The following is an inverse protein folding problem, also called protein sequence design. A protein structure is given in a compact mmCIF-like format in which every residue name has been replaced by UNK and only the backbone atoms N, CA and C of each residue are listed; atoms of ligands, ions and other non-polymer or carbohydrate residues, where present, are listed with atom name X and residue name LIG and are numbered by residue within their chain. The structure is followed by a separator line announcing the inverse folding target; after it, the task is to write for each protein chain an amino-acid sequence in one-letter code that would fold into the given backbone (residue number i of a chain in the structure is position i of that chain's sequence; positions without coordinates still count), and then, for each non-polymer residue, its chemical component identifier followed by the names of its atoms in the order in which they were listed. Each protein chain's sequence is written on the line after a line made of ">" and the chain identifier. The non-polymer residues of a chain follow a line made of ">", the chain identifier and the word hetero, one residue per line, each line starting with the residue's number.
data_IF_297781761761
#
_entry.id   IF_297781761761
#
_cell.length_a   1.000
_cell.length_b   1.000
_cell.length_c   1.000
_cell.angle_alpha   90.00
_cell.angle_beta   90.00
_cell.angle_gamma   90.00
#
_symmetry.space_group_name_H-M   'P 1'
#
loop_
_entity.id
_entity.type
_entity.pdbx_description
1 polymer ?
#
# COMPACT_ATOMS: atom_id res chain seq x y z
N UNK A 1 9.55 1.34 -7.39
CA UNK A 1 11.00 0.87 -8.08
C UNK A 1 10.53 -0.04 -8.78
N UNK A 2 11.59 -0.58 -10.10
CA UNK A 2 11.77 -1.51 -10.67
C UNK A 2 12.30 -2.80 -9.99
N UNK A 3 11.57 -4.18 -10.31
CA UNK A 3 12.23 -5.34 -9.48
C UNK A 3 13.80 -5.54 -10.56
N UNK A 4 13.30 -5.74 -12.03
CA UNK A 4 14.39 -6.03 -12.85
C UNK A 4 14.09 -4.92 -14.03
N UNK A 5 15.43 -5.24 -14.90
CA UNK A 5 15.04 -5.01 -15.95
C UNK A 5 15.38 -6.33 -17.41
N UNK A 6 14.81 -6.10 -18.32
CA UNK A 6 15.44 -7.42 -19.60
C UNK A 6 16.53 -6.55 -19.80
N UNK A 7 17.43 -8.16 -20.23
CA UNK A 7 18.74 -8.40 -20.13
C UNK A 7 18.80 -7.00 -21.83
N UNK A 8 18.48 -6.68 -23.00
CA UNK A 8 18.40 -6.40 -23.93
C UNK A 8 18.23 -4.91 -23.36
N UNK A 9 17.04 -4.50 -22.70
CA UNK A 9 17.08 -3.25 -21.85
C UNK A 9 18.00 -2.54 -21.32
N UNK A 10 19.00 -3.42 -20.46
CA UNK A 10 19.97 -3.07 -19.22
C UNK A 10 20.86 -3.05 -20.24
N UNK A 11 21.34 -3.52 -21.38
CA UNK A 11 22.52 -3.54 -21.63
C UNK A 11 22.17 -1.96 -22.39
N UNK A 12 21.57 -1.83 -22.86
CA UNK A 12 21.29 -0.62 -23.97
C UNK A 12 21.13 1.16 -23.26
N UNK A 13 20.49 0.75 -21.89
CA UNK A 13 20.77 1.87 -21.11
C UNK A 13 21.98 2.03 -20.30
N UNK A 14 23.03 0.70 -20.08
CA UNK A 14 24.19 1.08 -19.44
C UNK A 14 25.06 1.45 -20.80
N UNK A 15 25.06 1.29 -21.99
CA UNK A 15 26.00 1.71 -22.84
C UNK A 15 25.43 3.42 -22.87
N UNK A 16 24.45 3.69 -23.35
CA UNK A 16 24.21 5.10 -23.29
C UNK A 16 24.33 6.11 -22.28
N UNK A 17 24.48 5.20 -21.09
CA UNK A 17 25.09 5.97 -19.46
C UNK A 17 26.53 6.44 -19.18
N UNK A 18 27.11 5.25 -20.37
CA UNK A 18 28.66 5.42 -19.76
C UNK A 18 29.05 6.07 -21.65
N UNK A 19 28.52 5.87 -21.68
CA UNK A 19 28.57 6.26 -23.80
C UNK A 19 29.71 5.23 -24.08
N UNK A 20 29.24 4.43 -24.30
CA UNK A 20 29.92 3.10 -24.40
C UNK A 20 29.72 2.34 -25.51
N UNK A 21 29.73 1.07 -25.80
CA UNK A 21 29.37 0.01 -26.79
C UNK A 21 28.84 -1.45 -26.17
N UNK A 22 27.59 -1.48 -26.67
CA UNK A 22 27.21 -2.50 -26.15
C UNK A 22 27.31 -3.99 -25.97
N UNK A 23 28.82 -4.18 -27.27
CA UNK A 23 29.07 -5.42 -27.02
C UNK A 23 30.05 -5.70 -25.97
N UNK A 24 30.64 -4.33 -25.24
CA UNK A 24 31.65 -4.52 -23.84
C UNK A 24 30.72 -4.69 -22.66
N UNK A 25 29.40 -4.26 -22.52
CA UNK A 25 28.75 -4.31 -21.81
C UNK A 25 28.48 -6.01 -21.23
N UNK A 26 28.36 -6.98 -22.53
CA UNK A 26 27.69 -8.41 -22.21
C UNK A 26 28.63 -9.02 -21.46
N UNK A 27 29.73 -8.83 -21.33
CA UNK A 27 31.12 -9.62 -20.85
C UNK A 27 30.75 -9.62 -19.40
N UNK A 28 30.73 -8.15 -18.97
CA UNK A 28 30.65 -7.58 -17.94
C UNK A 28 29.56 -7.81 -17.06
N UNK A 29 27.96 -8.23 -17.66
CA UNK A 29 27.39 -8.76 -16.73
C UNK A 29 27.19 -10.07 -16.49
N UNK A 30 27.95 -11.17 -17.78
CA UNK A 30 27.95 -12.45 -17.25
C UNK A 30 29.16 -12.79 -15.96
N UNK A 31 30.08 -11.60 -15.68
CA UNK A 31 31.20 -11.68 -14.92
C UNK A 31 30.12 -11.32 -13.75
N UNK A 32 29.23 -10.00 -13.57
CA UNK A 32 28.12 -9.94 -12.34
C UNK A 32 26.88 -11.17 -12.10
N UNK A 33 27.08 -11.62 -12.94
CA UNK A 33 26.27 -12.93 -12.97
C UNK A 33 26.62 -14.22 -12.44
N UNK A 34 28.18 -14.39 -12.61
CA UNK A 34 28.49 -15.58 -12.12
C UNK A 34 29.56 -15.11 -10.39
N UNK A 35 29.27 -13.90 -10.34
CA UNK A 35 29.34 -13.02 -8.55
C UNK A 35 28.58 -13.20 -7.96
N UNK A 36 27.63 -13.69 -8.47
CA UNK A 36 26.18 -13.58 -7.74
C UNK A 36 25.67 -12.49 -7.42
N UNK A 37 26.18 -11.31 -8.07
CA UNK A 37 25.88 -10.21 -8.01
C UNK A 37 24.48 -9.58 -8.54
N UNK A 38 24.51 -10.04 -9.66
CA UNK A 38 23.16 -10.14 -10.11
C UNK A 38 22.47 -11.86 -10.62
N UNK A 39 21.26 -11.62 -10.71
CA UNK A 39 20.56 -12.96 -11.21
C UNK A 39 19.76 -12.90 -13.14
N UNK A 40 20.04 -13.63 -13.87
CA UNK A 40 19.72 -13.72 -14.67
C UNK A 40 18.12 -14.64 -14.42
N UNK A 41 16.99 -14.69 -14.84
CA UNK A 41 16.07 -14.99 -15.23
C UNK A 41 15.39 -15.14 -16.21
N UNK A 42 15.48 -16.84 -16.77
CA UNK A 42 14.92 -16.60 -17.94
C UNK A 42 13.30 -16.61 -17.97
N UNK A 43 13.35 -15.81 -18.75
CA UNK A 43 11.64 -15.15 -19.43
C UNK A 43 10.40 -15.48 -19.22
N UNK A 44 10.28 -16.19 -18.22
CA UNK A 44 8.92 -17.18 -18.85
C UNK A 44 8.19 -16.46 -19.18
N UNK A 45 7.62 -16.05 -20.55
CA UNK A 45 6.84 -15.11 -21.47
C UNK A 45 6.12 -14.58 -21.28
N UNK A 46 5.39 -13.10 -20.21
CA UNK A 46 4.52 -12.67 -19.86
C UNK A 46 3.51 -13.34 -21.48
N UNK A 47 2.68 -13.76 -20.74
CA UNK A 47 1.49 -14.47 -21.69
C UNK A 47 0.61 -13.25 -22.34
N UNK A 48 0.82 -11.87 -21.98
CA UNK A 48 0.49 -10.79 -23.14
C UNK A 48 0.66 -11.05 -24.46
N UNK A 49 -0.56 -10.88 -25.10
CA UNK A 49 -0.96 -11.03 -26.45
C UNK A 49 -0.66 -10.07 -27.35
N UNK A 50 -0.30 -8.81 -26.82
CA UNK A 50 -0.42 -7.58 -26.83
C UNK A 50 1.14 -6.83 -27.62
N UNK A 51 2.38 -8.00 -27.79
CA UNK A 51 3.27 -7.69 -28.61
C UNK A 51 4.56 -9.11 -28.77
N UNK A 52 4.46 -9.02 -30.02
CA UNK A 52 4.87 -10.21 -30.36
C UNK A 52 6.53 -9.96 -30.52
N UNK A 53 6.98 -8.57 -30.77
CA UNK A 53 8.25 -8.38 -30.88
C UNK A 53 8.98 -7.87 -30.14
N UNK A 54 8.27 -7.34 -28.59
CA UNK A 54 9.18 -7.39 -27.39
C UNK A 54 9.24 -8.43 -26.40
N UNK A 55 9.11 -9.42 -26.99
CA UNK A 55 9.53 -10.36 -25.98
C UNK A 55 10.94 -9.90 -25.35
N UNK A 56 11.06 -10.57 -24.35
CA UNK A 56 12.38 -10.46 -23.56
C UNK A 56 13.37 -11.60 -24.45
N UNK A 57 14.10 -11.17 -25.42
CA UNK A 57 14.96 -12.21 -25.71
C UNK A 57 15.97 -11.57 -24.92
N UNK A 58 16.13 -12.42 -23.85
CA UNK A 58 17.46 -13.10 -22.98
C UNK A 58 17.10 -12.69 -21.68
N UNK A 59 16.05 -13.11 -21.20
CA UNK A 59 15.56 -12.86 -19.85
C UNK A 59 15.56 -11.69 -18.85
N UNK A 60 15.18 -12.23 -17.59
CA UNK A 60 14.93 -10.45 -16.83
C UNK A 60 16.16 -10.90 -16.09
N UNK A 61 16.57 -9.50 -16.02
CA UNK A 61 17.72 -9.20 -14.79
C UNK A 61 17.77 -8.67 -13.66
N UNK A 62 17.57 -9.43 -12.75
CA UNK A 62 17.88 -8.59 -11.29
C UNK A 62 18.86 -8.02 -10.25
N UNK A 63 18.85 -7.30 -9.75
CA UNK A 63 19.57 -7.01 -8.26
C UNK A 63 19.54 -8.41 -7.44
N UNK A 64 20.72 -9.32 -7.16
CA UNK A 64 20.28 -10.94 -6.06
C UNK A 64 19.62 -10.46 -5.01
N UNK A 65 19.66 -8.71 -4.39
CA UNK A 65 19.01 -9.19 -3.04
C UNK A 65 17.13 -8.72 -3.50
N UNK A 66 17.07 -8.11 -4.62
CA UNK A 66 15.72 -7.74 -4.94
C UNK A 66 14.91 -9.43 -5.49
N UNK A 67 15.88 -10.18 -6.73
CA UNK A 67 15.19 -11.68 -6.34
C UNK A 67 15.11 -12.55 -5.67
N UNK A 68 16.23 -12.50 -4.33
CA UNK A 68 16.14 -13.06 -3.49
C UNK A 68 14.66 -12.61 -2.60
N UNK A 69 13.95 -11.81 -2.65
CA UNK A 69 13.22 -11.38 -1.54
C UNK A 69 11.66 -11.51 -2.52
N UNK A 70 12.00 -11.51 -3.70
CA UNK A 70 10.35 -11.55 -4.33
C UNK A 70 10.31 -13.54 -4.32
N UNK A 71 11.68 -14.30 -4.34
CA UNK A 71 11.54 -15.80 -4.47
C UNK A 71 10.72 -15.91 -3.22
N UNK A 72 11.54 -14.84 -1.92
CA UNK A 72 11.40 -14.86 -0.67
C UNK A 72 9.66 -15.14 -0.27
N UNK A 73 9.24 -14.19 -0.96
CA UNK A 73 7.51 -13.86 -0.72
C UNK A 73 6.91 -14.71 -1.21
N UNK A 74 7.34 -14.89 -2.40
CA UNK A 74 6.40 -16.59 -3.30
C UNK A 74 6.35 -17.72 -2.07
N UNK A 75 7.33 -18.16 -2.11
CA UNK A 75 7.70 -19.37 -1.35
C UNK A 75 6.81 -19.22 0.18
N UNK A 76 7.34 -18.01 1.20
CA UNK A 76 5.81 -17.74 2.52
C UNK A 76 4.85 -17.42 1.54
N UNK A 77 4.36 -17.50 0.86
CA UNK A 77 2.96 -17.09 0.52
C UNK A 77 2.44 -18.50 0.26
N UNK A 78 3.15 -19.07 -0.71
CA UNK A 78 2.92 -20.63 -0.64
C UNK A 78 3.46 -21.95 0.49
N UNK A 79 3.72 -21.53 1.25
CA UNK A 79 3.94 -22.19 2.50
C UNK A 79 2.70 -22.07 3.37
N UNK A 80 2.26 -20.98 3.61
CA UNK A 80 1.18 -19.98 4.56
C UNK A 80 -0.32 -20.95 3.50
N UNK A 81 -0.35 -21.02 2.62
CA UNK A 81 -1.67 -21.73 1.96
C UNK A 81 -1.44 -22.98 1.76
N UNK A 82 -0.37 -23.86 2.36
CA UNK A 82 -0.57 -25.40 2.41
C UNK A 82 -0.68 -25.91 3.87
N UNK A 83 -0.23 -24.57 4.81
CA UNK A 83 -0.38 -25.17 6.44
C UNK A 83 -1.91 -24.71 6.87
N UNK A 84 -2.61 -24.74 6.12
CA UNK A 84 -4.36 -24.26 6.65
C UNK A 84 -5.10 -24.35 7.71
N UNK A 85 -5.04 -23.92 8.23
CA UNK A 85 -5.67 -23.85 10.18
C UNK A 85 -7.00 -24.88 9.83
N UNK A 86 -7.71 -25.82 10.29
CA UNK A 86 -8.67 -26.50 9.72
C UNK A 86 -10.11 -25.40 10.07
N UNK A 87 -10.71 -25.74 9.17
CA UNK A 87 -11.81 -25.05 8.74
C UNK A 87 -12.94 -25.01 9.69
N UNK A 88 -13.66 -23.78 10.17
CA UNK A 88 -14.73 -23.67 10.75
C UNK A 88 -15.89 -23.83 10.08
N UNK A 89 -16.91 -24.65 10.50
CA UNK A 89 -18.08 -24.68 10.39
C UNK A 89 -18.99 -23.54 9.97
N UNK A 90 -19.29 -23.66 8.70
CA UNK A 90 -20.40 -22.70 8.30
C UNK A 90 -21.30 -21.94 9.31
N UNK A 91 -22.41 -22.78 9.62
CA UNK A 91 -23.54 -22.17 10.35
C UNK A 91 -22.55 -21.48 11.55
N UNK A 92 -21.60 -21.79 12.26
CA UNK A 92 -20.91 -21.13 13.26
C UNK A 92 -20.52 -19.55 12.46
N UNK A 93 -19.77 -19.90 11.80
CA UNK A 93 -19.44 -18.08 11.18
C UNK A 93 -20.10 -17.44 11.06
N UNK A 94 -21.10 -17.75 10.11
CA UNK A 94 -22.44 -16.91 10.16
C UNK A 94 -23.40 -16.66 11.40
N UNK A 95 -23.52 -17.26 12.47
CA UNK A 95 -23.88 -17.42 13.78
C UNK A 95 -22.89 -16.12 14.38
N UNK A 96 -21.85 -16.31 14.34
CA UNK A 96 -21.02 -15.24 14.57
C UNK A 96 -20.42 -14.21 14.35
N UNK A 97 -20.79 -13.86 12.60
CA UNK A 97 -21.02 -12.45 11.82
C UNK A 97 -21.89 -11.73 12.63
N UNK A 98 -23.26 -12.42 12.76
CA UNK A 98 -24.53 -12.00 12.71
C UNK A 98 -24.63 -11.01 14.39
N UNK A 99 -23.78 -11.83 15.68
CA UNK A 99 -23.57 -11.27 16.86
C UNK A 99 -22.77 -10.32 16.90
N UNK A 100 -21.66 -10.31 15.91
CA UNK A 100 -20.48 -9.33 15.85
C UNK A 100 -21.71 -7.60 14.53
N UNK A 101 -22.19 -8.33 14.20
CA UNK A 101 -23.03 -6.98 13.28
C UNK A 101 -23.78 -6.04 14.34
N UNK A 102 -24.48 -7.21 15.46
CA UNK A 102 -25.30 -6.57 16.14
C UNK A 102 -24.38 -5.96 17.50
N UNK A 103 -23.30 -6.02 17.74
CA UNK A 103 -22.60 -5.54 18.72
C UNK A 103 -21.70 -4.40 18.41
N UNK A 104 -21.37 -4.21 16.88
CA UNK A 104 -20.48 -3.40 16.19
C UNK A 104 -21.65 -2.30 15.74
N UNK A 105 -23.32 -2.58 15.94
CA UNK A 105 -24.24 -1.69 15.51
C UNK A 105 -23.96 -1.35 13.81
N UNK A 106 -23.55 -2.53 12.82
CA UNK A 106 -23.09 -2.61 11.62
C UNK A 106 -23.85 -3.26 10.71
N UNK A 107 -24.47 -3.27 9.37
CA UNK A 107 -24.79 -4.29 8.68
C UNK A 107 -23.14 -4.73 7.69
N UNK A 108 -23.39 -5.70 7.57
CA UNK A 108 -22.51 -5.84 6.37
C UNK A 108 -22.99 -6.05 5.19
N UNK A 109 -22.55 -5.29 4.13
CA UNK A 109 -22.37 -5.99 2.61
C UNK A 109 -22.25 -7.06 2.14
N UNK A 110 -23.03 -7.94 1.10
CA UNK A 110 -22.52 -9.15 0.58
C UNK A 110 -20.54 -9.48 0.83
N UNK A 111 -20.25 -8.68 0.05
CA UNK A 111 -19.00 -8.84 -0.51
C UNK A 111 -18.06 -8.49 0.64
N UNK A 112 -18.42 -7.80 1.97
CA UNK A 112 -17.94 -7.31 3.12
C UNK A 112 -17.81 -9.24 3.77
N UNK A 113 -18.93 -9.75 3.96
CA UNK A 113 -19.50 -10.76 5.05
C UNK A 113 -18.19 -11.79 4.03
N UNK A 114 -18.80 -11.73 2.93
CA UNK A 114 -18.12 -12.56 1.91
C UNK A 114 -16.46 -12.71 2.60
N UNK A 115 -15.62 -11.50 2.22
CA UNK A 115 -14.13 -11.29 3.23
C UNK A 115 -13.99 -11.93 4.62
N UNK A 116 -15.39 -11.25 5.51
CA UNK A 116 -14.88 -12.00 6.82
C UNK A 116 -15.16 -13.38 6.89
N UNK A 117 -15.83 -14.01 6.00
CA UNK A 117 -15.83 -15.51 5.91
C UNK A 117 -14.33 -15.81 5.30
N UNK A 118 -14.41 -15.41 4.28
CA UNK A 118 -12.81 -16.04 3.46
C UNK A 118 -11.47 -15.64 4.23
N UNK A 119 -11.57 -14.75 5.30
CA UNK A 119 -10.34 -14.40 6.26
C UNK A 119 -10.31 -15.89 7.44
N UNK A 120 -11.35 -16.43 7.29
CA UNK A 120 -11.09 -17.60 8.40
C UNK A 120 -11.05 -18.81 7.56
N UNK A 121 -11.25 -18.59 6.11
CA UNK A 121 -11.41 -20.16 5.93
C UNK A 121 -10.09 -20.23 5.03
N UNK A 122 -9.31 -18.87 4.94
CA UNK A 122 -7.95 -18.61 3.86
C UNK A 122 -6.93 -18.57 4.89
N UNK A 123 -5.59 -19.02 5.11
CA UNK A 123 -4.72 -18.79 5.67
C UNK A 123 -4.06 -17.24 4.82
N UNK A 124 -4.28 -17.11 3.88
CA UNK A 124 -4.18 -15.47 3.38
C UNK A 124 -5.21 -14.92 2.43
N UNK A 125 -5.67 -13.86 2.71
CA UNK A 125 -6.63 -13.16 1.90
C UNK A 125 -6.19 -11.64 1.87
N UNK A 126 -6.30 -11.36 0.29
CA UNK A 126 -6.02 -10.22 -0.40
C UNK A 126 -7.97 -9.65 -0.30
N UNK A 127 -7.62 -8.02 0.22
CA UNK A 127 -9.18 -7.80 0.63
C UNK A 127 -8.58 -6.19 -0.15
N UNK A 128 -9.25 -6.07 -1.30
CA UNK A 128 -9.07 -4.87 -1.81
C UNK A 128 -10.07 -3.86 -1.99
N UNK A 129 -10.05 -2.59 -2.50
CA UNK A 129 -11.48 -2.25 -2.61
C UNK A 129 -10.79 -0.42 -3.06
N UNK A 130 -11.39 0.73 -3.73
CA UNK A 130 -11.62 1.57 -3.91
C UNK A 130 -11.87 2.70 -2.44
N UNK A 131 -11.64 4.12 -2.47
CA UNK A 131 -12.53 4.87 -1.12
C UNK A 131 -13.82 4.85 -1.25
N UNK A 132 -14.23 4.60 0.29
CA UNK A 132 -15.59 4.41 0.46
C UNK A 132 -16.20 3.60 0.32
N UNK A 133 -15.60 2.31 -0.36
CA UNK A 133 -16.04 0.54 0.00
C UNK A 133 -16.12 -0.14 1.19
N UNK A 134 -15.74 0.59 2.32
CA UNK A 134 -15.96 0.01 3.68
C UNK A 134 -14.90 -0.94 3.96
N UNK A 135 -13.95 -1.08 3.35
CA UNK A 135 -12.43 -1.71 3.75
C UNK A 135 -11.95 -1.85 5.33
N UNK A 136 -12.31 -0.30 6.14
CA UNK A 136 -12.23 -0.82 7.36
C UNK A 136 -13.30 -1.17 8.35
N UNK A 137 -14.55 -0.67 8.20
CA UNK A 137 -15.30 -1.45 8.74
C UNK A 137 -15.59 -2.56 8.24
N UNK A 138 -14.98 -3.71 7.30
CA UNK A 138 -14.70 -5.40 7.19
C UNK A 138 -13.39 -5.43 7.87
N UNK A 139 -12.47 -5.07 7.89
CA UNK A 139 -10.99 -5.02 8.96
C UNK A 139 -11.93 -5.61 9.97
N UNK A 140 -12.78 -4.31 10.67
CA UNK A 140 -13.42 -4.36 12.05
C UNK A 140 -13.88 -6.04 12.55
N UNK A 141 -14.90 -5.88 11.20
CA UNK A 141 -15.78 -7.33 11.29
C UNK A 141 -14.57 -8.65 11.34
N UNK A 142 -13.51 -8.71 10.39
CA UNK A 142 -12.81 -9.41 10.60
C UNK A 142 -11.56 -9.68 11.87
N UNK A 143 -11.77 -8.83 12.41
CA UNK A 143 -10.68 -8.32 13.86
C UNK A 143 -11.79 -9.15 14.84
N UNK A 144 -12.71 -8.94 14.91
CA UNK A 144 -13.59 -8.47 16.06
C UNK A 144 -13.83 -10.63 16.17
N UNK A 145 -14.09 -11.04 14.54
CA UNK A 145 -14.30 -12.20 14.36
C UNK A 145 -13.30 -12.93 14.55
N UNK A 146 -11.77 -12.75 14.65
CA UNK A 146 -11.19 -13.79 14.76
C UNK A 146 -10.75 -13.63 16.70
N UNK A 147 -10.97 -12.26 17.48
CA UNK A 147 -11.18 -12.38 18.59
C UNK A 147 -12.22 -13.03 19.24
N UNK A 148 -13.62 -13.09 18.80
CA UNK A 148 -14.24 -13.98 18.99
C UNK A 148 -14.10 -15.42 18.71
N UNK A 149 -13.11 -15.79 18.30
CA UNK A 149 -12.61 -17.08 18.59
C UNK A 149 -10.89 -17.02 19.52
N UNK A 150 -10.81 -16.30 20.47
CA UNK A 150 -9.58 -16.59 21.48
C UNK A 150 -8.32 -16.61 20.03
N UNK A 151 -8.21 -16.11 19.05
CA UNK A 151 -7.01 -15.99 18.72
C UNK A 151 -6.46 -14.46 18.92
N UNK A 152 -5.07 -14.71 18.61
CA UNK A 152 -4.20 -13.77 19.01
C UNK A 152 -3.86 -12.71 17.56
N UNK A 153 -4.47 -11.90 17.60
CA UNK A 153 -4.34 -11.02 16.12
C UNK A 153 -3.20 -9.53 16.66
N UNK A 154 -2.64 -9.59 15.50
CA UNK A 154 -1.75 -8.30 15.55
C UNK A 154 -1.87 -7.68 14.22
N UNK A 155 -1.96 -5.82 14.39
CA UNK A 155 -2.53 -5.21 12.99
C UNK A 155 -1.02 -4.26 13.00
N UNK A 156 -1.08 -4.10 11.60
CA UNK A 156 -0.34 -3.44 11.37
C UNK A 156 -0.35 -2.52 9.94
N UNK A 157 0.86 -1.33 9.66
CA UNK A 157 0.12 -0.98 8.58
C UNK A 157 2.11 -0.13 8.33
N UNK A 158 2.15 0.44 6.64
CA UNK A 158 3.36 0.63 6.65
C UNK A 158 4.06 1.98 7.22
N UNK A 159 3.01 3.05 7.34
CA UNK A 159 3.37 4.85 8.14
C UNK A 159 2.98 4.65 9.39
N UNK A 160 3.08 5.83 9.86
CA UNK A 160 2.59 6.04 11.56
C UNK A 160 1.60 6.25 10.99
N UNK A 161 1.13 7.09 10.49
CA UNK A 161 -0.23 7.72 9.95
C UNK A 161 -1.10 6.25 9.84
N UNK A 162 -0.91 5.67 9.03
CA UNK A 162 -1.97 4.57 9.06
C UNK A 162 -2.10 3.34 10.36
N UNK A 163 -1.14 3.31 10.95
CA UNK A 163 -1.29 2.31 11.66
C UNK A 163 -1.93 3.21 12.83
N UNK A 164 -1.81 4.57 13.24
CA UNK A 164 -2.30 5.47 14.00
C UNK A 164 -4.22 5.53 13.28
N UNK A 165 -4.91 5.66 12.51
CA UNK A 165 -5.57 5.44 12.04
C UNK A 165 -6.29 4.30 11.92
N UNK A 166 -5.80 3.09 11.82
CA UNK A 166 -6.11 1.45 12.21
C UNK A 166 -6.43 1.38 13.63
N UNK A 167 -5.74 2.01 14.41
CA UNK A 167 -5.70 1.71 15.91
C UNK A 167 -6.73 2.54 16.39
N UNK A 168 -7.44 3.84 15.78
CA UNK A 168 -8.04 4.49 16.39
C UNK A 168 -9.84 4.05 16.03
N UNK A 169 -9.99 3.60 14.40
CA UNK A 169 -10.92 2.74 13.54
C UNK A 169 -11.61 1.32 13.99
N UNK A 170 -10.14 0.54 14.73
CA UNK A 170 -10.43 -0.62 15.29
C UNK A 170 -10.84 -1.01 17.11
N UNK A 171 -9.75 0.06 17.95
CA UNK A 171 -10.21 0.19 19.07
C UNK A 171 -8.83 -0.95 19.66
N UNK A 172 -7.90 -1.82 19.13
CA UNK A 172 -6.93 -1.91 18.95
C UNK A 172 -5.68 -1.41 18.73
N UNK A 173 -4.36 -1.92 19.20
CA UNK A 173 -3.50 -0.92 18.98
C UNK A 173 -2.99 -1.80 17.62
N UNK A 174 -2.47 -1.08 16.53
CA UNK A 174 -1.79 -1.12 15.22
C UNK A 174 -0.72 -0.35 15.66
N UNK A 175 0.92 -1.43 15.17
CA UNK A 175 1.77 -0.50 15.17
C UNK A 175 2.34 -0.19 13.60
N UNK A 176 3.30 0.30 13.09
CA UNK A 176 4.41 -0.19 11.97
C UNK A 176 4.92 -1.21 12.31
N UNK A 177 4.94 -1.71 10.73
CA UNK A 177 5.28 -3.06 10.02
C UNK A 177 7.15 -3.18 10.83
N UNK A 178 7.88 -1.76 10.83
CA UNK A 178 9.08 -2.03 11.35
C UNK A 178 9.10 -1.48 13.04
N UNK A 179 8.08 -1.16 13.61
CA UNK A 179 7.92 -1.64 14.85
C UNK A 179 7.29 -2.70 15.38
N UNK A 180 6.64 -3.61 14.65
CA UNK A 180 6.35 -4.90 14.85
C UNK A 180 7.22 -5.96 14.37
N UNK A 181 8.75 -5.47 13.71
CA UNK A 181 9.43 -6.37 13.28
C UNK A 181 11.18 -5.92 14.34
N UNK A 182 10.55 -4.98 15.41
CA UNK A 182 11.60 -4.83 16.12
C UNK A 182 12.83 -4.30 15.52
N UNK A 183 12.73 -3.25 14.43
CA UNK A 183 13.66 -2.88 13.38
C UNK A 183 14.64 -2.01 14.65
N UNK A 184 15.72 -2.37 14.36
CA UNK A 184 16.55 -1.57 14.59
C UNK A 184 17.89 -0.75 13.52
N UNK A 185 18.36 0.68 13.55
CA UNK A 185 19.54 1.16 12.01
C UNK A 185 20.29 0.19 12.19
N UNK A 186 21.23 -0.01 13.57
CA UNK A 186 22.29 -1.16 13.41
C UNK A 186 22.34 -2.52 13.18
N UNK A 187 21.02 -3.17 13.32
CA UNK A 187 20.84 -4.70 13.55
C UNK A 187 19.83 -5.26 12.44
N UNK A 188 19.13 -4.21 11.89
CA UNK A 188 17.98 -4.36 10.65
C UNK A 188 16.59 -5.11 11.99
N UNK A 189 16.29 -5.85 10.87
CA UNK A 189 14.74 -6.80 11.77
C UNK A 189 15.61 -7.54 12.81
N UNK A 190 14.77 -7.62 13.77
CA UNK A 190 15.18 -8.89 14.97
C UNK A 190 13.86 -9.87 14.68
N UNK A 191 13.00 -9.71 14.13
CA UNK A 191 11.75 -10.54 14.35
C UNK A 191 11.78 -11.41 12.65
N UNK A 192 11.96 -12.67 12.31
CA UNK A 192 12.67 -13.52 11.73
C UNK A 192 11.75 -14.47 11.59
N UNK A 193 12.48 -15.71 10.52
CA UNK A 193 12.27 -17.23 10.84
C UNK A 193 12.55 -17.51 12.03
N UNK A 194 13.63 -17.00 12.45
CA UNK A 194 14.29 -17.82 13.80
C UNK A 194 13.62 -17.35 15.10
N UNK A 195 13.17 -16.28 15.22
CA UNK A 195 12.30 -15.58 16.03
C UNK A 195 11.46 -14.85 15.76
N UNK A 196 10.60 -15.42 15.12
CA UNK A 196 8.88 -15.40 14.93
C UNK A 196 8.00 -14.41 15.73
N UNK A 197 6.92 -14.00 14.69
CA UNK A 197 6.33 -12.98 15.94
C UNK A 197 5.10 -14.08 17.18
N UNK A 198 4.52 -13.63 17.94
CA UNK A 198 3.31 -14.37 18.58
C UNK A 198 2.63 -13.79 18.23
N UNK A 199 1.73 -14.42 17.29
CA UNK A 199 0.36 -14.10 16.84
C UNK A 199 -1.07 -15.79 16.09
N UNK A 200 -1.48 -15.46 15.97
CA UNK A 200 -2.38 -16.36 15.21
C UNK A 200 -2.95 -16.26 13.94
N UNK A 201 -3.17 -14.70 13.96
CA UNK A 201 -3.21 -13.64 12.69
C UNK A 201 -3.09 -12.51 12.59
N UNK A 202 -2.17 -11.98 11.57
CA UNK A 202 -1.75 -10.87 11.52
C UNK A 202 -2.83 -10.23 10.21
N UNK A 203 -3.30 -8.58 10.35
CA UNK A 203 -4.01 -7.55 9.28
C UNK A 203 -3.26 -6.43 9.12
N UNK A 204 -2.83 -6.64 8.16
CA UNK A 204 -1.84 -5.36 7.16
C UNK A 204 -3.02 -4.38 6.41
N UNK A 205 -2.44 -3.56 6.99
CA UNK A 205 -3.41 -2.12 6.35
C UNK A 205 -2.51 -1.64 5.06
N UNK A 206 -3.02 -1.07 4.33
CA UNK A 206 -2.36 -0.06 3.15
C UNK A 206 -0.96 -0.44 2.29
N UNK A 207 -1.19 -1.78 2.32
CA UNK A 207 -0.55 -2.77 1.54
C UNK A 207 -0.14 -2.49 0.09
N UNK A 208 -0.53 -1.26 -0.39
CA UNK A 208 -0.08 -0.89 -1.67
C UNK A 208 1.08 -0.05 -2.00
N UNK A 209 1.33 0.36 -0.39
CA UNK A 209 2.62 1.16 0.11
C UNK A 209 3.72 0.20 0.91
N UNK A 210 2.83 -1.00 0.49
CA UNK A 210 4.31 -2.07 1.41
C UNK A 210 5.64 -2.76 -0.43
N UNK A 211 6.85 -2.18 -0.33
CA UNK A 211 7.62 -2.94 -1.14
C UNK A 211 7.91 -4.41 -0.94
N UNK A 212 8.28 -5.26 -1.90
CA UNK A 212 9.05 -6.34 -1.54
C UNK A 212 9.96 -6.86 -0.80
N UNK A 213 10.93 -6.38 -0.21
CA UNK A 213 11.59 -6.09 0.47
C UNK A 213 11.12 -6.01 1.60
N UNK A 214 10.20 -5.18 1.97
CA UNK A 214 9.58 -5.28 3.14
C UNK A 214 8.40 -6.24 3.73
N UNK A 215 7.92 -6.27 2.56
CA UNK A 215 6.96 -7.86 2.83
C UNK A 215 7.88 -9.09 2.84
N UNK A 216 8.76 -9.33 2.26
CA UNK A 216 9.46 -10.31 2.28
C UNK A 216 10.09 -10.56 3.99
N UNK A 217 10.62 -9.47 4.50
CA UNK A 217 10.95 -9.14 6.09
C UNK A 217 9.67 -9.68 6.79
N UNK A 218 8.81 -9.27 6.70
CA UNK A 218 7.07 -9.00 7.30
C UNK A 218 6.82 -10.94 7.48
N UNK A 219 7.15 -10.88 6.14
CA UNK A 219 6.26 -12.72 5.63
C UNK A 219 7.40 -13.80 6.78
N UNK A 220 8.59 -13.80 6.59
CA UNK A 220 9.20 -14.30 7.04
C UNK A 220 9.41 -14.54 8.89
N UNK A 221 8.60 -13.23 9.62
CA UNK A 221 8.65 -13.63 10.71
C UNK A 221 6.89 -14.17 11.33
N UNK A 222 5.92 -14.24 10.34
CA UNK A 222 4.51 -14.29 10.33
C UNK A 222 5.13 -16.12 10.78
N UNK A 223 4.20 -16.23 12.19
CA UNK A 223 4.25 -18.18 11.92
C UNK A 223 3.79 -18.95 11.04
N UNK A 224 4.01 -20.47 11.05
CA UNK A 224 3.46 -21.35 9.86
C UNK A 224 2.16 -21.73 10.93
N UNK A 225 1.05 -21.25 10.00
CA UNK A 225 -0.34 -21.83 10.66
C UNK A 225 -1.26 -20.72 11.17
N UNK A 226 -0.56 -19.74 10.85
CA UNK A 226 -0.90 -18.06 11.14
C UNK A 226 -1.83 -17.58 9.95
N UNK A 227 -2.91 -16.83 10.00
CA UNK A 227 -4.09 -16.20 9.25
C UNK A 227 -3.21 -15.16 8.86
N UNK A 228 -3.30 -14.42 7.24
CA UNK A 228 -2.41 -12.91 7.10
C UNK A 228 -3.62 -12.62 5.72
N UNK A 229 -3.93 -11.42 6.64
CA UNK A 229 -5.06 -10.20 5.46
C UNK A 229 -4.35 -9.07 5.37
N UNK A 230 -4.27 -9.12 4.18
CA UNK A 230 -3.49 -7.76 3.48
C UNK A 230 -4.87 -7.04 2.79
N UNK A 231 -4.64 -5.91 3.35
CA UNK A 231 -5.40 -5.26 2.76
C UNK A 231 -5.25 -3.87 2.30
N UNK A 232 -5.56 -3.25 0.80
CA UNK A 232 -4.92 -2.19 0.63
C UNK A 232 -5.99 -1.96 -0.88
N UNK A 233 -5.75 -0.70 -1.69
CA UNK A 233 -6.04 -0.46 -2.96
C UNK A 233 -5.32 -0.57 -3.99
N UNK A 234 -5.49 -1.47 -4.79
CA UNK A 234 -4.62 -1.70 -6.09
C UNK A 234 -4.31 -0.53 -6.82
N UNK A 235 -5.60 0.44 -7.15
CA UNK A 235 -5.48 2.06 -8.25
C UNK A 235 -5.00 2.96 -7.27
N UNK A 236 -4.38 2.72 -5.75
CA UNK A 236 -3.49 4.02 -5.33
C UNK A 236 -2.11 3.77 -5.83
N UNK A 237 -1.37 5.01 -5.67
CA UNK A 237 -0.42 4.84 -6.10
C UNK A 237 0.99 3.43 -5.57
N UNK A 238 1.82 3.19 -6.44
CA UNK A 238 2.62 2.19 -6.08
C UNK A 238 3.59 2.46 -4.60
N UNK A 239 4.01 1.53 -3.87
CA UNK A 239 5.33 1.39 -3.27
C UNK A 239 6.27 2.25 -3.31
N UNK A 240 6.44 3.25 -3.09
CA UNK A 240 8.34 3.74 -3.60
C UNK A 240 9.29 2.88 -3.28
N UNK A 241 9.51 1.97 -2.73
CA UNK A 241 10.46 1.01 -2.70
C UNK A 241 10.02 -0.15 -4.22
N UNK A 242 10.92 -0.96 -4.58
CA UNK A 242 10.70 -1.94 -5.56
C UNK A 242 9.81 -3.27 -5.83
N UNK A 243 9.05 -3.36 -6.50
CA UNK A 243 8.17 -4.23 -6.46
C UNK A 243 6.32 -3.35 -6.07
N UNK A 244 5.37 -4.41 -6.71
CA UNK A 244 3.97 -4.22 -6.80
C UNK A 244 3.48 -5.39 -6.08
N UNK A 245 4.03 -5.75 -4.67
CA UNK A 245 2.83 -7.14 -3.92
C UNK A 245 1.65 -7.29 -4.29
N UNK A 246 0.91 -6.19 -4.06
CA UNK A 246 -0.32 -6.41 -3.91
C UNK A 246 -1.08 -6.91 -5.24
N UNK A 247 -0.61 -6.11 -6.48
CA UNK A 247 -0.90 -6.33 -7.67
C UNK A 247 -0.46 -7.72 -8.40
N UNK A 248 0.74 -7.76 -7.85
CA UNK A 248 1.86 -9.27 -8.10
C UNK A 248 0.52 -10.39 -7.41
N UNK A 249 0.13 -10.57 -6.04
CA UNK A 249 -0.56 -11.72 -5.79
C UNK A 249 -1.84 -11.68 -6.12
N UNK A 250 -2.47 -10.52 -6.33
CA UNK A 250 -3.81 -10.51 -7.55
C UNK A 250 -3.07 -11.16 -8.59
N UNK A 251 -2.81 -10.52 -9.66
CA UNK A 251 -2.16 -11.40 -10.85
C UNK A 251 -2.17 -12.59 -10.72
N UNK A 252 -1.56 -13.28 -9.50
CA UNK A 252 -0.89 -14.64 -9.89
C UNK A 252 -2.22 -15.89 -9.45
N UNK A 253 -3.18 -15.08 -8.97
CA UNK A 253 -4.46 -16.13 -9.41
C UNK A 253 -4.57 -17.23 -7.86
N UNK A 254 -3.42 -17.08 -6.98
CA UNK A 254 -3.32 -17.78 -6.41
C UNK A 254 -3.65 -17.68 -4.92
N UNK A 255 -3.85 -16.43 -4.40
CA UNK A 255 -4.25 -15.86 -3.17
C UNK A 255 -5.91 -15.54 -3.67
N UNK A 256 -6.97 -16.01 -2.47
CA UNK A 256 -8.13 -15.45 -2.35
C UNK A 256 -8.12 -14.12 -2.29
N UNK A 257 -8.91 -13.19 -3.27
CA UNK A 257 -9.39 -12.21 -3.11
C UNK A 257 -10.55 -11.94 -3.04
N UNK A 258 -11.13 -11.02 -2.30
CA UNK A 258 -11.88 -10.09 -2.66
C UNK A 258 -12.43 -8.81 -2.75
N UNK A 259 -12.58 -8.51 -3.74
CA UNK A 259 -12.95 -7.15 -4.06
C UNK A 259 -14.33 -6.51 -3.50
N UNK A 260 -14.39 -5.36 -2.86
CA UNK A 260 -15.37 -4.24 -1.91
C UNK A 260 -15.55 -3.79 -3.51
N UNK A 261 -16.91 -3.15 -3.90
CA UNK A 261 -17.21 -2.69 -5.05
C UNK A 261 -17.81 -1.80 -5.22
N UNK A 262 -18.89 -1.58 -4.02
CA UNK A 262 -20.22 -1.16 -3.61
C UNK A 262 -19.71 0.16 -2.76
N UNK A 263 -19.73 1.44 -3.26
CA UNK A 263 -19.65 2.64 -2.64
C UNK A 263 -20.85 2.74 -1.56
N UNK A 264 -20.99 3.11 -0.88
CA UNK A 264 -21.68 3.53 -0.26
C UNK A 264 -22.43 4.29 0.10
N UNK A 265 -23.96 5.18 0.45
CA UNK A 265 -24.74 6.05 -0.03
C UNK A 265 -23.70 7.06 0.41
N UNK A 266 -23.55 7.46 1.60
CA UNK A 266 -22.34 8.55 2.26
C UNK A 266 -21.51 8.70 1.11
N UNK A 267 -20.94 7.63 0.33
CA UNK A 267 -19.66 7.93 -0.07
C UNK A 267 -20.26 8.38 -1.64
N UNK A 268 -21.29 8.26 -1.85
CA UNK A 268 -21.40 8.82 -3.60
C UNK A 268 -21.78 10.10 -3.49
N UNK A 269 -22.54 10.63 -2.01
CA UNK A 269 -22.90 12.08 -2.41
C UNK A 269 -21.20 12.80 -2.16
N UNK A 270 -20.20 12.43 -1.92
CA UNK A 270 -18.62 13.07 -1.88
C UNK A 270 -18.20 13.00 -3.55
N UNK A 271 -17.97 14.24 -3.75
CA UNK A 271 -17.47 14.16 -5.20
C UNK A 271 -15.75 14.18 -5.15
N UNK A 272 -14.83 14.68 -3.98
CA UNK A 272 -14.00 13.36 -3.22
C UNK A 272 -13.71 12.03 -3.63
N UNK A 273 -14.70 11.37 -3.63
CA UNK A 273 -14.99 9.91 -3.75
C UNK A 273 -15.30 9.94 -5.03
N UNK A 274 -16.26 10.45 -5.44
CA UNK A 274 -16.85 10.42 -7.29
C UNK A 274 -15.74 10.74 -8.05
N UNK A 275 -15.15 11.85 -8.21
CA UNK A 275 -13.55 11.75 -8.83
C UNK A 275 -12.44 11.43 -8.45
N UNK A 276 -12.12 10.72 -7.67
CA UNK A 276 -11.08 9.73 -7.96
C UNK A 276 -11.41 8.13 -8.58
N UNK A 277 -13.26 7.72 -8.62
CA UNK A 277 -13.11 6.96 -8.87
C UNK A 277 -12.97 6.85 -10.68
N UNK A 278 -13.38 8.35 -10.91
CA UNK A 278 -13.29 9.03 -12.74
C UNK A 278 -11.99 8.71 -13.07
N UNK A 279 -11.48 9.56 -12.13
CA UNK A 279 -9.51 9.29 -12.59
C UNK A 279 -9.23 8.24 -12.37
N UNK A 280 -9.58 6.81 -11.90
CA UNK A 280 -9.14 5.43 -11.70
C UNK A 280 -9.25 5.11 -13.64
N UNK A 281 -10.67 5.47 -13.44
CA UNK A 281 -10.91 4.68 -15.13
C UNK A 281 -10.79 5.54 -16.16
N UNK A 282 -9.65 6.23 -16.38
CA UNK A 282 -9.13 7.62 -17.29
C UNK A 282 -10.22 8.38 -17.45
N UNK A 283 -11.18 8.79 -16.44
CA UNK A 283 -12.30 10.08 -17.17
C UNK A 283 -11.58 11.31 -16.41
N UNK A 284 -11.97 12.55 -17.19
CA UNK A 284 -11.61 13.40 -16.39
C UNK A 284 -12.73 13.79 -15.34
N UNK A 285 -12.11 14.10 -14.05
CA UNK A 285 -12.68 15.00 -12.99
C UNK A 285 -13.75 15.82 -12.79
N UNK A 286 -14.90 16.05 -12.50
CA UNK A 286 -16.41 17.21 -12.71
C UNK A 286 -15.16 17.73 -11.34
N UNK A 287 -15.01 19.52 -12.25
CA UNK A 287 -14.38 20.32 -11.61
C UNK A 287 -15.31 21.33 -11.23
N UNK A 288 -16.30 21.48 -11.92
CA UNK A 288 -17.37 22.42 -11.45
C UNK A 288 -18.24 21.57 -10.22
N UNK A 289 -17.98 22.60 -9.25
CA UNK A 289 -18.67 22.42 -7.93
C UNK A 289 -19.79 23.25 -7.02
N UNK A 290 -20.69 22.54 -6.39
CA UNK A 290 -21.81 23.59 -5.42
C UNK A 290 -20.86 23.91 -4.32
N UNK A 291 -21.10 25.17 -3.68
CA UNK A 291 -20.47 25.31 -2.60
C UNK A 291 -20.95 24.73 -1.12
N UNK A 292 -21.51 23.51 -1.58
CA UNK A 292 -22.22 22.60 -0.60
C UNK A 292 -21.34 20.94 -0.93
N UNK A 293 -20.04 21.10 -2.07
CA UNK A 293 -19.42 20.22 -2.44
C UNK A 293 -17.71 19.83 -1.30
N UNK A 294 -17.64 18.84 -1.02
CA UNK A 294 -16.28 18.48 -0.65
C UNK A 294 -15.42 18.33 -1.85
N UNK A 295 -15.12 19.02 -3.20
CA UNK A 295 -13.98 18.71 -4.13
C UNK A 295 -14.64 20.15 -4.71
N UNK A 296 -13.60 21.30 -4.94
CA UNK A 296 -12.88 22.53 -5.20
C UNK A 296 -11.50 22.71 -6.38
N UNK A 297 -11.61 23.18 -7.29
CA UNK A 297 -10.57 23.21 -8.77
C UNK A 297 -10.49 24.85 -8.55
N UNK A 298 -9.02 25.27 -8.53
CA UNK A 298 -9.03 26.37 -8.53
C UNK A 298 -7.72 26.54 -9.81
N UNK A 299 -7.94 27.25 -10.84
CA UNK A 299 -7.36 27.37 -12.04
C UNK A 299 -5.94 28.29 -11.75
N UNK A 300 -5.21 28.02 -11.67
CA UNK A 300 -3.57 29.19 -11.62
C UNK A 300 -2.80 28.65 -12.42
N UNK A 301 -2.49 29.33 -13.55
CA UNK A 301 -1.53 29.09 -14.79
C UNK A 301 0.08 29.22 -14.43
N UNK A 302 0.03 30.40 -13.23
CA UNK A 302 1.47 31.04 -12.93
C UNK A 302 1.94 30.06 -11.20
N UNK A 303 3.09 29.56 -11.39
CA UNK A 303 3.56 28.87 -10.12
C UNK A 303 3.83 29.19 -8.62
N UNK A 304 4.28 30.99 -9.24
CA UNK A 304 3.76 31.99 -7.81
C UNK A 304 2.40 32.61 -7.20
N UNK A 305 1.41 32.51 -8.16
CA UNK A 305 0.06 32.70 -7.99
C UNK A 305 -0.87 31.39 -7.16
N UNK A 306 -0.20 30.21 -7.87
CA UNK A 306 -0.52 29.23 -7.18
C UNK A 306 -0.33 29.14 -5.52
N UNK A 307 1.15 29.14 -5.21
CA UNK A 307 1.72 28.92 -4.24
C UNK A 307 0.99 30.02 -3.70
N UNK A 308 1.24 31.35 -3.53
CA UNK A 308 0.44 32.57 -2.40
C UNK A 308 -0.91 31.94 -2.27
N UNK A 309 -1.83 31.45 -3.60
CA UNK A 309 -3.18 31.44 -3.24
C UNK A 309 -3.08 30.13 -2.50
N UNK A 310 -2.09 28.91 -1.97
CA UNK A 310 -2.23 27.64 -1.28
C UNK A 310 -2.16 28.18 0.40
N UNK A 311 -0.94 29.44 0.03
CA UNK A 311 -0.48 29.90 1.35
C UNK A 311 -1.66 31.02 2.31
N UNK A 312 -2.75 31.75 1.49
CA UNK A 312 -3.78 32.13 1.72
C UNK A 312 -5.25 31.10 1.95
N UNK A 313 -5.30 30.11 1.37
CA UNK A 313 -5.94 29.40 1.59
C UNK A 313 -5.63 28.63 2.90
N UNK A 314 -4.80 27.96 3.37
CA UNK A 314 -4.22 27.65 4.55
C UNK A 314 -4.22 28.48 6.03
N UNK A 315 -3.82 29.17 5.22
CA UNK A 315 -3.48 30.34 6.46
C UNK A 315 -4.87 31.24 7.37
N UNK A 316 -5.70 31.35 5.86
CA UNK A 316 -6.88 32.17 6.88
C UNK A 316 -8.50 31.50 6.36
N UNK A 317 -7.90 31.71 4.94
CA UNK A 317 -9.72 30.93 4.34
C UNK A 317 -10.02 29.95 4.79
N UNK A 318 -9.29 28.80 4.35
CA UNK A 318 -10.35 27.20 5.11
C UNK A 318 -10.25 27.45 6.63
N UNK A 319 -9.71 27.80 7.64
CA UNK A 319 -9.40 27.93 8.65
C UNK A 319 -10.65 28.59 9.46
N UNK A 320 -11.15 29.84 8.63
CA UNK A 320 -12.34 30.57 9.26
C UNK A 320 -13.23 30.19 8.59
N UNK A 321 -13.57 29.41 7.66
CA UNK A 321 -14.76 29.04 6.84
C UNK A 321 -14.83 27.69 7.55
N UNK A 322 -14.38 26.55 7.54
CA UNK A 322 -14.45 25.09 8.32
C UNK A 322 -14.23 25.38 10.26
N UNK A 323 -13.51 26.58 10.38
CA UNK A 323 -14.00 26.48 11.83
C UNK A 323 -12.64 25.32 12.20
N UNK A 324 -11.27 24.96 11.49
CA UNK A 324 -10.59 24.30 11.67
C UNK A 324 -8.93 24.67 11.85
N UNK A 325 -7.99 24.07 12.63
CA UNK A 325 -6.98 24.43 13.10
C UNK A 325 -6.17 24.11 11.85
N UNK A 326 -5.69 24.86 11.38
CA UNK A 326 -4.31 24.96 9.97
C UNK A 326 -3.68 24.47 9.95
N UNK A 327 -2.81 23.71 11.07
CA UNK A 327 -1.18 22.87 11.53
C UNK A 327 -1.86 21.21 11.90
N UNK A 328 -3.22 20.92 12.66
CA UNK A 328 -3.13 20.00 12.99
C UNK A 328 -4.19 19.67 12.28
N UNK A 329 -5.32 20.03 11.61
CA UNK A 329 -6.58 19.30 10.81
C UNK A 329 -6.02 19.66 9.03
N UNK A 330 -5.27 20.47 8.63
CA UNK A 330 -5.27 20.91 7.47
C UNK A 330 -3.92 19.96 6.81
N UNK A 331 -3.67 19.70 5.62
CA UNK A 331 -2.43 18.92 4.84
C UNK A 331 -2.34 19.60 3.49
N UNK A 332 -1.27 20.19 2.94
CA UNK A 332 -0.90 20.58 1.77
C UNK A 332 -0.38 19.12 1.68
N UNK A 333 -0.34 18.75 0.00
CA UNK A 333 -0.19 17.48 -0.85
C UNK A 333 0.63 18.28 -2.07
N UNK A 334 2.22 18.05 -2.23
CA UNK A 334 2.73 18.74 -3.59
C UNK A 334 3.14 17.39 -3.78
N UNK A 335 3.24 17.64 -5.28
CA UNK A 335 4.00 16.31 -6.24
C UNK A 335 5.49 16.00 -5.82
N UNK A 336 5.73 17.31 -5.83
CA UNK A 336 7.21 17.55 -5.88
C UNK A 336 8.26 17.81 -4.76
N UNK A 337 9.22 17.74 -4.56
CA UNK A 337 10.26 18.49 -3.50
C UNK A 337 10.81 19.92 -3.37
N UNK A 338 11.35 19.92 -4.50
CA UNK A 338 12.06 21.33 -4.75
C UNK A 338 11.25 22.40 -6.06
N UNK A 339 11.36 23.47 -6.41
CA UNK A 339 10.98 24.92 -6.59
C UNK A 339 9.49 25.12 -5.91
N UNK A 340 8.94 26.18 -6.53
CA UNK A 340 7.88 26.96 -6.04
C UNK A 340 7.07 26.50 -5.24
N UNK A 341 6.30 25.04 -5.83
CA UNK A 341 5.57 24.39 -5.61
C UNK A 341 5.85 22.76 -5.18
N UNK A 342 6.69 23.38 -4.88
CA UNK A 342 7.72 22.33 -4.14
C UNK A 342 7.61 22.38 -2.48
N UNK A 343 7.59 21.13 -1.86
CA UNK A 343 6.99 21.13 -0.53
C UNK A 343 8.31 21.49 0.59
N UNK A 344 9.56 21.83 -0.19
CA UNK A 344 10.46 22.67 0.93
C UNK A 344 10.38 24.26 0.67
N UNK A 345 9.52 24.86 -0.16
CA UNK A 345 9.19 26.02 -0.03
C UNK A 345 7.68 26.19 0.39
N UNK A 346 6.93 25.34 0.08
CA UNK A 346 5.39 25.69 0.66
C UNK A 346 5.77 25.35 2.33
N UNK A 347 6.61 24.61 3.12
CA UNK A 347 6.60 24.31 4.09
C UNK A 347 7.20 25.76 4.96
N UNK A 348 8.14 27.01 4.02
CA UNK A 348 8.72 27.82 4.61
C UNK A 348 7.63 28.64 4.29
N UNK A 349 7.03 28.57 3.78
CA UNK A 349 5.89 29.90 3.29
C UNK A 349 4.64 29.33 4.01
N UNK A 350 4.24 28.54 4.59
CA UNK A 350 3.03 28.10 5.60
C UNK A 350 3.57 28.43 6.78
N UNK A 351 5.68 28.49 7.62
CA UNK A 351 5.96 28.23 8.79
C UNK A 351 6.04 29.75 8.79
N UNK A 352 6.17 30.50 8.01
CA UNK A 352 6.41 32.19 8.33
C UNK A 352 4.74 32.46 8.19
N UNK A 353 4.02 32.36 8.12
CA UNK A 353 2.69 32.59 7.90
C UNK A 353 2.05 32.10 8.94
N UNK A 354 2.12 30.71 9.56
CA UNK A 354 1.01 30.37 10.54
C UNK A 354 1.94 30.13 12.09
N UNK A 355 3.35 30.95 12.11
CA UNK A 355 4.17 30.32 12.99
C UNK A 355 5.37 31.49 13.02
N UNK A 356 4.74 32.61 12.98
CA UNK A 356 6.40 33.83 12.45
C UNK A 356 6.62 34.40 13.49
N UNK A 357 6.28 33.97 15.08
CA UNK A 357 7.06 33.86 16.46
C UNK A 357 7.59 33.26 16.80
N UNK A 358 7.55 31.59 15.91
CA UNK A 358 7.82 30.69 16.67
C UNK A 358 9.51 29.75 16.67
N UNK A 359 10.23 29.17 17.67
CA UNK A 359 11.25 29.03 17.67
C UNK A 359 11.28 27.75 16.84
N UNK A 360 12.42 28.02 15.32
CA UNK A 360 12.96 27.23 14.68
C UNK A 360 13.50 25.99 15.32
N UNK A 361 12.32 24.55 15.49
CA UNK A 361 12.69 23.48 16.07
C UNK A 361 13.69 23.06 14.99
N UNK A 362 15.27 22.86 15.18
CA UNK A 362 15.98 22.12 14.18
C UNK A 362 15.40 20.94 13.84
N UNK A 363 15.90 20.31 12.51
CA UNK A 363 15.58 20.03 12.21
C UNK A 363 16.71 18.06 12.61
#
# INVERSE_FOLDING_TARGET
>A
GHMFLPKGKLIEATAELIEGVEEDIEPVLDTLISEERLVLEDGLGDGSKDDPEDGPQGGNVYLTPLNYAEVGVSNRVRRLLVTSPMPYASSMVEEALSDIEGKLQITLARNQRDAAITALRAPVLVLTGGPGTGKTTTVRAILALFQLLGKEVSLCAPTGRAAKRLSEVTGDEAVTIHRLLEFSPTGGFKRDAHRPLKLDALIVDEVSMVDTVLMNSLLRAVPDGSHVVMVGDVDQLPSVGPGSVLKDLIASGRVPVVQLNEIFRQAQDSQIITNAHRVNHGEMPELTGSPDRDFFFIECDDPEDACETIVQLCGERLPSHYDVDPVWDMQVLSPMKRGILGSENLNARLQDMLNADGEVIPR
#
